data_IF_474165861317
#
_entry.id   IF_474165861317
#
_cell.length_a   1.000
_cell.length_b   1.000
_cell.length_c   1.000
_cell.angle_alpha   90.00
_cell.angle_beta   90.00
_cell.angle_gamma   90.00
#
_symmetry.space_group_name_H-M   'P 1'
#
loop_
_entity.id
_entity.type
_entity.pdbx_description
1 polymer ?
#
# COMPACT_ATOMS: atom_id res chain seq x y z
N UNK A 1 -42.98 5.82 -5.42
CA UNK A 1 -42.28 6.63 -5.29
C UNK A 1 -41.76 6.55 -6.64
N UNK A 2 -41.31 7.60 -6.96
CA UNK A 2 -41.17 7.98 -8.82
C UNK A 2 -39.32 7.72 -8.44
N UNK A 3 -39.41 6.65 -9.67
CA UNK A 3 -38.26 6.28 -10.40
C UNK A 3 -37.18 8.03 -10.49
N UNK A 4 -37.95 8.73 -11.34
CA UNK A 4 -36.92 10.09 -11.48
C UNK A 4 -36.46 10.55 -10.70
N UNK A 5 -37.19 10.02 -9.25
CA UNK A 5 -36.21 11.46 -7.83
C UNK A 5 -35.35 10.65 -7.35
N UNK A 6 -35.47 9.18 -7.83
CA UNK A 6 -34.24 7.87 -7.35
C UNK A 6 -32.79 8.77 -7.58
N UNK A 7 -32.88 8.86 -9.00
CA UNK A 7 -32.08 9.35 -10.27
C UNK A 7 -31.20 10.70 -9.71
N UNK A 8 -31.77 11.26 -9.41
CA UNK A 8 -31.99 12.86 -8.95
C UNK A 8 -30.57 12.66 -8.04
N UNK A 9 -31.53 11.94 -7.29
CA UNK A 9 -30.30 11.85 -5.94
C UNK A 9 -29.40 10.76 -5.90
N UNK A 10 -29.25 10.17 -6.75
CA UNK A 10 -28.05 9.61 -7.13
C UNK A 10 -26.61 10.35 -7.52
N UNK A 11 -27.23 11.12 -8.28
CA UNK A 11 -26.17 12.27 -8.98
C UNK A 11 -25.55 13.28 -8.02
N UNK A 12 -26.52 13.48 -6.99
CA UNK A 12 -25.76 14.23 -6.25
C UNK A 12 -24.51 13.70 -5.04
N UNK A 13 -24.75 12.63 -4.84
CA UNK A 13 -23.56 11.75 -4.20
C UNK A 13 -22.12 11.66 -4.95
N UNK A 14 -22.27 11.60 -6.35
CA UNK A 14 -21.01 11.22 -7.28
C UNK A 14 -20.63 12.60 -7.27
N UNK A 15 -20.80 13.68 -6.47
CA UNK A 15 -20.20 15.14 -6.63
C UNK A 15 -19.10 15.14 -5.09
N UNK A 16 -19.48 13.94 -4.47
CA UNK A 16 -18.63 14.22 -3.33
C UNK A 16 -17.48 13.23 -3.58
N UNK A 17 -17.55 12.41 -4.48
CA UNK A 17 -16.35 11.16 -4.89
C UNK A 17 -15.47 12.11 -5.40
N UNK A 18 -15.95 13.17 -6.47
CA UNK A 18 -14.93 13.84 -7.58
C UNK A 18 -13.90 14.94 -6.47
N UNK A 19 -14.50 14.99 -5.72
CA UNK A 19 -13.57 16.11 -4.32
C UNK A 19 -13.04 15.57 -3.73
N UNK A 20 -12.73 13.94 -3.24
CA UNK A 20 -12.02 13.28 -2.91
C UNK A 20 -10.65 12.63 -3.97
N UNK A 21 -11.07 12.96 -4.97
CA UNK A 21 -10.02 12.48 -6.38
C UNK A 21 -9.09 13.73 -6.47
N UNK A 22 -9.73 14.72 -6.41
CA UNK A 22 -9.04 16.21 -6.38
C UNK A 22 -7.52 16.28 -5.13
N UNK A 23 -8.57 16.08 -3.65
CA UNK A 23 -7.26 15.70 -2.47
C UNK A 23 -6.17 14.66 -3.12
N UNK A 24 -6.10 13.79 -4.00
CA UNK A 24 -4.95 12.62 -3.59
C UNK A 24 -3.97 12.97 -5.01
N UNK A 25 -4.61 14.05 -5.69
CA UNK A 25 -3.31 14.49 -6.82
C UNK A 25 -2.89 15.72 -5.99
N UNK A 26 -3.84 16.76 -5.29
CA UNK A 26 -3.11 17.96 -4.48
C UNK A 26 -2.11 17.24 -3.09
N UNK A 27 -2.22 16.11 -2.96
CA UNK A 27 -1.08 15.58 -1.78
C UNK A 27 0.31 15.21 -2.54
N UNK A 28 -0.27 14.28 -3.43
CA UNK A 28 1.28 14.66 -4.62
C UNK A 28 1.77 15.81 -5.00
N UNK A 29 1.11 16.70 -5.39
CA UNK A 29 1.36 17.90 -6.55
C UNK A 29 2.05 18.88 -5.52
N UNK A 30 1.64 18.66 -3.83
CA UNK A 30 1.82 19.65 -3.12
C UNK A 30 3.55 20.39 -2.44
N UNK A 31 3.58 19.34 -3.15
CA UNK A 31 5.55 19.53 -2.49
C UNK A 31 6.05 20.00 -4.16
N UNK A 32 6.63 21.27 -4.04
CA UNK A 32 7.77 22.21 -4.75
C UNK A 32 9.04 21.77 -5.20
N UNK A 33 9.07 21.00 -6.02
CA UNK A 33 10.76 20.80 -6.52
C UNK A 33 11.53 21.72 -5.99
N UNK A 34 12.72 20.85 -5.53
CA UNK A 34 13.75 21.60 -4.99
C UNK A 34 15.02 22.38 -5.71
N UNK A 35 15.33 23.38 -5.25
CA UNK A 35 16.17 24.48 -6.60
C UNK A 35 17.22 23.74 -7.29
N UNK A 36 16.91 23.99 -8.73
CA UNK A 36 18.07 23.86 -9.69
C UNK A 36 19.39 24.89 -9.63
N UNK A 37 20.74 24.01 -9.46
CA UNK A 37 21.62 24.25 -9.74
C UNK A 37 22.22 23.63 -11.16
N UNK A 38 22.75 24.93 -11.95
CA UNK A 38 23.01 24.74 -13.78
C UNK A 38 24.29 24.34 -13.94
N UNK A 39 25.33 23.37 -13.44
CA UNK A 39 26.58 23.00 -14.27
C UNK A 39 26.47 21.63 -14.51
N UNK A 40 26.85 21.63 -16.01
CA UNK A 40 26.29 20.05 -16.70
C UNK A 40 27.71 20.03 -17.25
N UNK A 41 28.38 18.39 -17.49
CA UNK A 41 29.23 18.14 -18.21
C UNK A 41 28.52 17.29 -19.27
N UNK A 42 28.32 16.95 -20.67
CA UNK A 42 27.50 16.01 -21.22
C UNK A 42 27.64 14.59 -21.35
N UNK A 43 26.68 14.00 -20.91
CA UNK A 43 27.13 12.65 -20.93
C UNK A 43 25.65 12.25 -21.09
N UNK A 44 25.50 10.75 -21.84
CA UNK A 44 23.93 10.33 -22.83
C UNK A 44 22.79 10.55 -21.81
N UNK A 45 21.64 11.45 -22.64
CA UNK A 45 20.59 11.63 -21.43
C UNK A 45 20.26 10.46 -21.30
N UNK A 46 19.10 10.16 -20.18
CA UNK A 46 18.33 8.87 -20.12
C UNK A 46 17.15 9.15 -21.00
N UNK A 47 16.71 7.78 -21.04
CA UNK A 47 16.21 6.87 -21.65
C UNK A 47 14.48 7.51 -21.32
N UNK A 48 13.33 7.79 -21.95
CA UNK A 48 12.43 8.22 -21.27
C UNK A 48 11.18 7.24 -21.87
N UNK A 49 9.83 6.81 -21.81
CA UNK A 49 8.56 5.86 -22.17
C UNK A 49 7.90 6.20 -21.36
N UNK A 50 6.44 6.29 -22.59
CA UNK A 50 5.43 6.70 -22.34
C UNK A 50 4.74 5.16 -21.43
N UNK A 51 4.07 5.80 -20.12
CA UNK A 51 3.17 4.63 -19.50
C UNK A 51 1.72 5.45 -19.32
N UNK A 52 0.87 4.97 -20.28
CA UNK A 52 -0.70 5.50 -20.61
C UNK A 52 0.01 6.91 -21.25
N UNK A 53 -0.56 8.37 -20.22
CA UNK A 53 -0.88 9.37 -20.59
C UNK A 53 1.00 10.26 -20.02
N UNK A 54 1.48 9.98 -19.41
CA UNK A 54 2.45 10.04 -18.90
C UNK A 54 3.46 9.72 -19.32
N UNK A 55 5.17 10.74 -19.64
CA UNK A 55 5.90 10.27 -19.93
C UNK A 55 7.08 10.13 -18.91
N UNK A 56 7.76 9.25 -18.42
CA UNK A 56 7.97 8.52 -17.30
C UNK A 56 10.08 8.34 -17.77
N UNK A 57 10.73 8.21 -16.93
CA UNK A 57 12.22 7.89 -17.16
C UNK A 57 11.77 6.22 -17.31
N UNK A 58 12.59 5.53 -18.34
CA UNK A 58 12.66 4.01 -18.26
C UNK A 58 12.80 3.12 -17.29
N UNK A 59 13.54 3.91 -16.48
CA UNK A 59 13.52 3.52 -14.81
C UNK A 59 11.96 3.35 -14.48
N UNK A 60 11.35 3.99 -14.56
CA UNK A 60 10.26 3.62 -13.87
C UNK A 60 10.16 4.12 -12.53
N UNK A 61 8.54 4.26 -11.70
CA UNK A 61 8.54 4.66 -10.61
C UNK A 61 9.36 3.40 -9.66
N UNK A 62 10.56 3.15 -9.18
CA UNK A 62 11.15 2.82 -9.05
C UNK A 62 12.25 3.13 -7.29
N UNK A 63 12.25 2.12 -6.57
CA UNK A 63 13.17 2.98 -5.35
C UNK A 63 14.63 3.16 -5.94
N UNK A 64 14.69 4.80 -6.35
CA UNK A 64 16.24 5.17 -6.66
C UNK A 64 17.61 4.42 -6.21
N UNK A 65 17.49 3.96 -4.59
CA UNK A 65 18.55 3.26 -4.20
C UNK A 65 19.21 2.26 -4.92
N UNK A 66 17.98 0.98 -5.88
CA UNK A 66 17.97 -0.04 -6.48
C UNK A 66 18.23 0.14 -8.12
N UNK A 67 18.35 1.52 -8.57
CA UNK A 67 18.61 1.97 -9.91
C UNK A 67 20.16 1.13 -9.89
N UNK A 68 21.21 1.46 -9.30
CA UNK A 68 22.42 1.02 -9.54
C UNK A 68 22.65 -0.92 -9.49
N UNK A 69 21.67 -1.07 -8.27
CA UNK A 69 21.50 -2.78 -8.34
C UNK A 69 21.12 -3.45 -9.74
N UNK A 70 20.10 -2.68 -10.42
CA UNK A 70 19.29 -2.94 -11.56
C UNK A 70 20.68 -2.70 -12.92
N UNK A 71 21.46 -1.95 -12.70
CA UNK A 71 22.52 -1.55 -13.99
C UNK A 71 22.22 -0.01 -14.52
N UNK A 72 21.06 0.42 -13.72
CA UNK A 72 20.91 1.73 -14.09
C UNK A 72 21.75 2.65 -13.35
N UNK A 73 21.60 4.27 -14.48
CA UNK A 73 22.31 5.20 -13.80
C UNK A 73 21.24 6.11 -13.58
N UNK A 74 21.32 7.49 -12.30
CA UNK A 74 20.40 8.07 -12.19
C UNK A 74 21.27 9.52 -11.46
N UNK A 75 20.45 10.57 -12.25
CA UNK A 75 20.78 12.02 -11.67
C UNK A 75 19.78 12.23 -10.22
N UNK A 76 19.93 12.82 -8.98
CA UNK A 76 19.31 13.86 -8.15
C UNK A 76 18.69 14.54 -8.73
N UNK A 77 18.44 15.12 -9.42
CA UNK A 77 18.13 16.13 -10.71
C UNK A 77 16.49 15.74 -11.50
N UNK A 78 16.91 14.26 -11.13
CA UNK A 78 16.02 13.29 -12.21
C UNK A 78 14.61 13.30 -10.74
N UNK A 79 14.94 13.49 -9.58
CA UNK A 79 13.62 12.58 -8.60
C UNK A 79 12.65 13.53 -8.59
N UNK A 80 11.69 13.58 -8.73
CA UNK A 80 10.50 14.22 -8.41
C UNK A 80 9.95 14.28 -7.00
N UNK A 81 9.59 13.36 -6.58
CA UNK A 81 9.47 12.82 -5.06
C UNK A 81 10.35 11.93 -4.65
N UNK A 82 10.83 12.53 -3.40
CA UNK A 82 11.19 11.12 -2.47
C UNK A 82 10.38 10.76 -1.41
N UNK A 83 10.75 9.85 -0.64
CA UNK A 83 10.20 9.06 0.58
C UNK A 83 11.07 8.21 0.98
N UNK A 84 10.56 7.54 2.61
CA UNK A 84 11.74 6.65 2.93
C UNK A 84 10.90 5.79 3.35
N UNK A 85 11.37 4.58 3.60
CA UNK A 85 11.36 3.06 3.87
C UNK A 85 11.43 2.59 5.45
N UNK A 86 10.14 1.87 6.10
CA UNK A 86 10.16 1.39 7.17
C UNK A 86 10.93 2.50 8.56
N UNK A 87 10.72 3.59 8.14
CA UNK A 87 10.83 4.49 9.22
C UNK A 87 10.41 4.75 9.86
N UNK A 88 10.63 5.62 10.90
CA UNK A 88 10.18 5.75 12.58
C UNK A 88 9.06 7.14 12.71
N UNK A 89 8.34 7.47 13.30
CA UNK A 89 7.79 8.57 13.25
C UNK A 89 8.76 9.96 13.50
N UNK A 90 9.96 9.58 14.42
CA UNK A 90 11.16 10.15 14.88
C UNK A 90 12.16 10.63 13.38
N UNK A 91 12.08 9.65 12.95
CA UNK A 91 13.57 9.78 11.54
C UNK A 91 12.29 10.18 10.64
N UNK A 92 11.09 9.86 10.28
CA UNK A 92 9.91 10.76 9.37
C UNK A 92 10.04 12.46 9.80
N UNK A 93 9.80 12.65 10.86
CA UNK A 93 10.08 14.37 11.23
C UNK A 93 11.39 15.10 10.93
N UNK A 94 12.42 14.54 11.16
CA UNK A 94 14.05 14.58 10.99
C UNK A 94 14.23 14.94 9.83
N UNK A 95 13.96 13.83 9.40
CA UNK A 95 13.80 13.90 7.33
C UNK A 95 13.01 15.26 6.67
N UNK A 96 11.64 15.29 6.66
CA UNK A 96 11.00 16.05 6.89
C UNK A 96 11.16 17.60 6.48
N UNK A 97 11.84 18.01 8.03
CA UNK A 97 12.33 19.31 8.52
C UNK A 97 13.17 19.62 7.53
N UNK A 98 14.35 18.96 6.38
CA UNK A 98 15.26 19.31 6.16
C UNK A 98 15.07 19.40 4.41
N UNK A 99 14.04 18.08 4.25
CA UNK A 99 13.17 18.60 2.67
C UNK A 99 12.00 17.66 2.86
N UNK A 100 11.00 18.10 2.88
CA UNK A 100 9.81 17.81 2.90
C UNK A 100 9.66 16.00 1.62
N UNK A 101 9.09 15.21 2.94
CA UNK A 101 9.21 13.60 2.42
C UNK A 101 7.36 13.71 1.52
N UNK A 102 7.16 13.00 0.31
CA UNK A 102 6.32 12.87 -0.96
C UNK A 102 5.56 11.69 0.12
N UNK A 103 6.32 10.47 0.38
CA UNK A 103 5.26 8.81 0.81
C UNK A 103 6.39 8.33 1.83
N UNK A 104 5.87 7.99 2.55
CA UNK A 104 6.68 6.47 3.55
C UNK A 104 6.18 5.60 2.76
N UNK A 105 6.90 4.24 2.53
CA UNK A 105 6.47 2.82 2.33
C UNK A 105 6.64 1.98 3.76
N UNK A 106 5.99 1.38 4.30
CA UNK A 106 5.67 -0.14 4.87
C UNK A 106 4.73 -1.05 5.00
N UNK A 107 5.18 -1.85 5.66
CA UNK A 107 3.73 -2.88 5.20
C UNK A 107 2.88 -2.44 6.05
N UNK A 108 1.76 -3.13 5.26
CA UNK A 108 0.73 -2.78 6.22
C UNK A 108 -0.49 -3.66 5.26
N UNK A 109 -1.10 -4.36 6.08
CA UNK A 109 -2.27 -5.63 5.68
C UNK A 109 -3.07 -5.42 6.66
N UNK A 110 -4.39 -6.23 6.47
CA UNK A 110 -5.44 -6.47 8.06
C UNK A 110 -4.52 -7.37 8.82
N UNK A 111 -3.41 -7.85 8.47
CA UNK A 111 -2.82 -8.99 9.47
C UNK A 111 -1.96 -8.57 10.12
N UNK A 112 -1.45 -7.18 9.68
CA UNK A 112 -0.73 -6.07 10.21
C UNK A 112 -0.15 -4.92 10.12
N UNK A 113 -1.30 -4.31 11.55
CA UNK A 113 -1.62 -2.99 11.92
C UNK A 113 -1.00 -2.11 12.65
N UNK A 114 0.36 -2.39 12.99
CA UNK A 114 1.38 -1.28 13.53
C UNK A 114 1.30 -0.16 12.76
N UNK A 115 1.59 0.13 11.80
CA UNK A 115 1.84 1.43 11.32
C UNK A 115 0.84 2.49 11.43
N UNK A 116 -0.36 1.96 11.57
CA UNK A 116 -1.80 2.47 12.08
C UNK A 116 -1.85 3.57 14.15
N UNK A 117 -0.80 2.82 14.66
CA UNK A 117 -0.58 3.39 16.07
C UNK A 117 0.39 4.00 16.22
N UNK A 118 1.73 3.76 15.36
CA UNK A 118 3.03 4.21 15.04
C UNK A 118 3.33 5.72 14.27
N UNK A 119 2.69 5.41 13.20
CA UNK A 119 3.37 6.63 11.99
C UNK A 119 1.97 7.21 11.45
N UNK A 120 0.96 6.91 11.28
CA UNK A 120 -0.63 7.21 10.82
C UNK A 120 -0.74 8.66 11.36
N UNK A 121 -0.48 9.02 12.52
CA UNK A 121 -1.01 10.78 13.27
C UNK A 121 0.29 11.43 12.88
N UNK A 122 1.39 11.32 12.78
CA UNK A 122 2.53 11.53 11.69
C UNK A 122 2.59 11.99 10.23
N UNK A 123 2.06 10.85 9.57
CA UNK A 123 1.90 11.21 8.35
C UNK A 123 0.91 12.18 8.02
N UNK A 124 -0.18 11.78 8.52
CA UNK A 124 -1.10 12.24 8.92
C UNK A 124 -0.91 14.24 9.06
N UNK A 125 -0.58 14.19 9.79
CA UNK A 125 -0.03 15.78 10.51
C UNK A 125 0.91 16.51 9.72
N UNK A 126 1.83 15.80 8.86
CA UNK A 126 2.46 16.34 7.95
C UNK A 126 1.99 16.76 6.29
N UNK A 127 0.71 15.68 6.08
CA UNK A 127 0.40 15.74 4.64
C UNK A 127 1.20 14.64 3.78
N UNK A 128 1.57 13.32 4.31
CA UNK A 128 2.82 12.60 3.85
C UNK A 128 2.01 11.41 3.39
N UNK A 129 1.59 10.88 1.96
CA UNK A 129 1.51 9.65 1.95
C UNK A 129 2.00 8.26 2.25
N UNK A 130 0.93 7.28 2.15
CA UNK A 130 1.43 6.11 2.79
C UNK A 130 1.32 4.99 1.86
N UNK A 131 2.54 4.57 1.51
CA UNK A 131 2.44 3.44 0.57
C UNK A 131 2.66 1.57 0.97
N UNK A 132 1.33 1.15 1.22
CA UNK A 132 2.09 -0.40 1.70
C UNK A 132 2.22 -1.26 0.60
N UNK A 133 3.39 -1.41 1.23
CA UNK A 133 4.11 -2.94 0.66
C UNK A 133 2.94 -4.13 1.35
N UNK A 134 3.34 -5.41 0.85
CA UNK A 134 2.65 -6.89 1.25
C UNK A 134 1.20 -6.14 1.44
N UNK A 135 0.55 -6.14 0.53
CA UNK A 135 -1.11 -5.34 1.18
C UNK A 135 -1.87 -7.03 1.08
N UNK A 136 -1.64 -7.95 0.98
CA UNK A 136 -2.41 -9.19 0.59
C UNK A 136 -1.72 -10.41 1.86
N UNK A 137 -0.91 -9.96 2.60
CA UNK A 137 0.06 -10.29 3.24
C UNK A 137 0.57 -11.87 2.89
N UNK A 138 1.30 -11.55 1.99
CA UNK A 138 2.24 -12.62 1.38
C UNK A 138 1.67 -13.52 0.55
N UNK A 139 0.27 -13.61 0.29
CA UNK A 139 -1.18 -14.41 -0.29
C UNK A 139 -1.79 -14.61 0.68
N UNK A 140 -1.56 -14.76 2.09
CA UNK A 140 -2.14 -15.55 3.12
C UNK A 140 -3.82 -15.01 3.16
N UNK A 141 -4.26 -13.81 2.69
CA UNK A 141 -5.35 -13.00 2.73
C UNK A 141 -6.04 -13.49 1.55
N UNK A 142 -5.66 -14.31 0.61
CA UNK A 142 -6.44 -14.33 -0.97
C UNK A 142 -6.81 -15.91 -0.50
N UNK A 143 -6.82 -16.76 0.49
CA UNK A 143 -7.20 -17.87 0.93
C UNK A 143 -6.67 -19.10 0.18
N UNK A 144 -5.44 -18.55 -0.52
CA UNK A 144 -4.70 -19.55 -1.24
C UNK A 144 -4.06 -20.43 -0.76
N UNK A 145 -3.78 -20.22 0.75
CA UNK A 145 -3.00 -20.67 1.91
C UNK A 145 -4.03 -20.94 2.53
N UNK A 146 -3.49 -22.38 3.53
CA UNK A 146 -4.20 -23.15 4.02
C UNK A 146 -3.25 -23.37 5.35
N UNK A 147 -3.93 -23.90 6.97
CA UNK A 147 -3.34 -24.96 7.56
C UNK A 147 -2.18 -25.51 7.43
N UNK A 148 -2.43 -26.26 5.87
CA UNK A 148 -1.73 -27.36 5.85
C UNK A 148 -0.22 -27.22 4.86
N UNK A 149 -0.25 -25.94 5.00
CA UNK A 149 0.78 -25.31 3.53
C UNK A 149 2.10 -25.38 4.03
N UNK A 150 3.07 -25.57 3.50
CA UNK A 150 4.54 -25.68 3.72
C UNK A 150 5.15 -24.91 2.69
N UNK A 151 6.24 -24.08 2.92
CA UNK A 151 7.06 -23.58 2.11
C UNK A 151 8.43 -24.11 2.11
N UNK A 152 9.23 -23.95 0.80
CA UNK A 152 10.67 -24.32 0.29
C UNK A 152 11.65 -23.68 1.15
N UNK A 153 12.83 -24.04 0.96
CA UNK A 153 13.91 -23.38 1.26
C UNK A 153 14.15 -22.27 0.03
N UNK A 154 13.93 -20.99 -0.01
CA UNK A 154 14.02 -20.14 -0.53
C UNK A 154 12.97 -19.50 -0.88
N UNK A 155 12.04 -19.72 -0.96
CA UNK A 155 10.71 -19.12 -0.69
C UNK A 155 11.02 -17.95 0.73
N UNK A 156 10.70 -16.62 0.69
CA UNK A 156 10.66 -15.58 1.63
C UNK A 156 9.70 -16.40 2.65
N UNK A 157 8.55 -17.00 2.59
CA UNK A 157 7.68 -17.34 3.93
C UNK A 157 8.26 -18.64 4.53
N UNK A 158 9.04 -19.31 4.08
CA UNK A 158 9.82 -20.70 4.73
C UNK A 158 10.16 -20.45 6.14
N UNK A 159 10.98 -19.18 6.83
CA UNK A 159 11.38 -18.87 8.01
C UNK A 159 10.62 -18.05 8.86
N UNK A 160 9.57 -16.92 7.91
CA UNK A 160 8.55 -16.21 8.70
C UNK A 160 7.60 -16.77 9.86
N UNK A 161 7.21 -16.56 10.73
CA UNK A 161 7.00 -16.91 12.33
C UNK A 161 5.63 -16.82 12.01
N UNK A 162 5.43 -15.90 11.02
CA UNK A 162 3.73 -15.71 10.95
C UNK A 162 3.35 -17.55 9.94
N UNK A 163 4.16 -17.85 8.97
CA UNK A 163 4.07 -18.72 7.75
C UNK A 163 4.64 -20.61 8.51
N UNK A 164 4.84 -20.62 10.05
CA UNK A 164 5.12 -21.83 10.97
C UNK A 164 4.08 -22.40 11.57
N UNK A 165 3.67 -23.62 11.04
CA UNK A 165 2.43 -24.76 11.36
C UNK A 165 1.61 -23.99 12.24
N UNK A 166 2.15 -23.90 13.46
CA UNK A 166 1.33 -23.92 14.82
C UNK A 166 0.83 -22.30 14.16
N UNK A 167 1.65 -21.27 13.55
CA UNK A 167 1.15 -20.02 13.50
C UNK A 167 -0.44 -20.30 12.60
N UNK A 168 -0.01 -20.89 11.11
CA UNK A 168 -0.62 -20.50 10.31
C UNK A 168 -2.40 -21.46 10.33
N UNK A 169 -1.99 -22.17 11.37
CA UNK A 169 -3.32 -23.29 12.16
C UNK A 169 -4.06 -22.09 13.12
N UNK A 170 -3.16 -21.23 13.90
CA UNK A 170 -4.17 -20.51 14.73
C UNK A 170 -4.66 -19.54 13.78
N UNK A 171 -3.94 -18.94 12.76
CA UNK A 171 -4.30 -17.69 12.05
C UNK A 171 -5.40 -17.99 10.89
N UNK A 172 -5.34 -18.71 10.89
CA UNK A 172 -7.15 -19.34 10.12
C UNK A 172 -8.12 -18.77 10.11
N UNK A 173 -8.59 -18.39 11.35
CA UNK A 173 -9.51 -16.99 11.61
C UNK A 173 -9.72 -16.36 10.93
N UNK A 174 -8.50 -15.50 10.53
CA UNK A 174 -8.57 -14.13 9.72
C UNK A 174 -8.94 -14.65 8.11
N UNK A 175 -8.12 -15.87 7.80
CA UNK A 175 -8.61 -15.99 6.13
C UNK A 175 -10.35 -16.58 6.12
N UNK A 176 -10.85 -16.84 7.00
CA UNK A 176 -12.26 -17.00 6.92
C UNK A 176 -13.43 -15.94 6.86
N UNK A 177 -12.97 -14.82 7.88
CA UNK A 177 -13.19 -13.49 7.84
C UNK A 177 -13.09 -12.68 7.05
N UNK A 178 -11.77 -13.11 6.17
CA UNK A 178 -11.89 -12.14 4.61
C UNK A 178 -12.78 -13.00 3.77
N UNK A 179 -12.90 -14.11 3.37
CA UNK A 179 -13.82 -14.84 2.59
C UNK A 179 -15.37 -14.54 2.63
N UNK A 180 -15.77 -14.55 4.24
CA UNK A 180 -16.89 -14.54 4.37
C UNK A 180 -17.17 -12.87 3.87
N UNK A 181 -16.29 -12.04 4.20
CA UNK A 181 -16.35 -10.27 3.95
C UNK A 181 -16.79 -10.10 2.32
N UNK A 182 -15.53 -11.10 1.60
CA UNK A 182 -15.49 -10.80 -0.03
C UNK A 182 -16.37 -11.62 -0.59
N UNK A 183 -17.27 -12.32 -0.05
CA UNK A 183 -18.61 -12.85 -0.08
C UNK A 183 -19.75 -12.09 -0.72
N UNK A 184 -19.74 -11.49 0.60
CA UNK A 184 -20.87 -10.64 1.20
C UNK A 184 -20.76 -9.04 0.25
N UNK A 185 -19.46 -8.95 -0.37
CA UNK A 185 -19.21 -7.81 -1.37
C UNK A 185 -19.37 -8.57 -2.44
N UNK A 186 -19.26 -9.77 -2.81
CA UNK A 186 -19.46 -10.01 -4.25
C UNK A 186 -18.16 -9.65 -4.90
N UNK A 187 -17.08 -9.98 -4.13
CA UNK A 187 -15.76 -9.45 -4.86
C UNK A 187 -14.56 -10.86 -4.72
N UNK A 188 -13.17 -10.64 -5.12
CA UNK A 188 -12.30 -11.55 -4.61
C UNK A 188 -11.76 -11.43 -3.37
N UNK A 189 -11.20 -12.34 -2.58
CA UNK A 189 -10.52 -12.08 -1.00
C UNK A 189 -9.48 -11.30 -1.21
N UNK A 190 -8.84 -11.12 -2.18
CA UNK A 190 -7.36 -10.35 -2.69
C UNK A 190 -8.21 -9.08 -3.09
N UNK A 191 -9.37 -8.96 -3.97
CA UNK A 191 -10.02 -7.80 -3.87
C UNK A 191 -10.51 -7.00 -2.11
N UNK A 192 -11.20 -7.76 -1.81
CA UNK A 192 -11.48 -7.68 -0.36
C UNK A 192 -10.17 -6.63 0.44
N UNK A 193 -9.24 -7.64 0.31
CA UNK A 193 -7.97 -7.13 1.17
C UNK A 193 -7.54 -5.51 0.74
N UNK A 194 -7.93 -5.52 -0.42
CA UNK A 194 -7.26 -3.90 -0.87
C UNK A 194 -8.46 -3.28 -0.85
N UNK A 195 -9.73 -3.44 -0.79
CA UNK A 195 -10.97 -1.98 -0.75
C UNK A 195 -10.57 -2.22 0.92
N UNK A 196 -10.74 -2.78 2.00
CA UNK A 196 -10.67 -2.54 3.49
C UNK A 196 -9.30 -1.90 3.52
N UNK A 197 -7.93 -1.77 3.21
CA UNK A 197 -7.13 -0.83 2.93
C UNK A 197 -7.20 0.62 2.30
N UNK A 198 -7.33 0.51 1.34
CA UNK A 198 -7.74 2.00 0.73
C UNK A 198 -9.18 2.57 1.48
N UNK A 199 -9.81 1.85 1.73
CA UNK A 199 -11.00 2.38 2.94
C UNK A 199 -10.65 2.88 4.57
N UNK A 200 -9.38 2.76 4.67
CA UNK A 200 -8.75 3.08 5.78
C UNK A 200 -8.40 4.95 6.12
N UNK A 201 -7.71 5.36 5.07
CA UNK A 201 -7.63 6.56 4.88
C UNK A 201 -6.78 7.01 3.00
N UNK A 202 -7.53 8.30 2.77
CA UNK A 202 -7.48 7.98 1.46
C UNK A 202 -6.08 8.86 0.80
N UNK A 203 -5.32 8.87 1.75
CA UNK A 203 -3.62 9.05 1.23
C UNK A 203 -2.78 7.85 1.61
N UNK A 204 -3.37 6.67 1.61
CA UNK A 204 -2.68 5.15 1.34
C UNK A 204 -3.17 4.42 -0.12
N UNK A 205 -2.15 4.01 -0.54
CA UNK A 205 -1.42 3.71 -2.00
C UNK A 205 -0.96 2.28 -1.66
N UNK A 206 -2.07 1.38 -1.83
CA UNK A 206 -0.79 -0.19 -2.31
C UNK A 206 -0.14 -0.07 -3.31
N UNK A 207 1.09 -1.32 -3.39
CA UNK A 207 1.38 -1.51 -4.35
C UNK A 207 1.23 -3.18 -3.94
N UNK A 208 0.22 -3.78 -4.32
CA UNK A 208 -0.14 -5.24 -4.62
C UNK A 208 1.19 -6.27 -5.98
N UNK A 209 2.03 -6.50 -5.34
CA UNK A 209 3.05 -7.04 -6.45
C UNK A 209 1.97 -8.53 -6.97
N UNK A 210 1.94 -8.19 -8.17
CA UNK A 210 2.25 -9.83 -9.11
C UNK A 210 3.02 -10.03 -10.99
N UNK A 211 3.40 -10.81 -11.27
CA UNK A 211 4.17 -10.93 -12.52
C UNK A 211 2.78 -11.65 -13.36
N UNK A 212 1.78 -12.14 -12.49
CA UNK A 212 -0.08 -12.43 -13.86
C UNK A 212 -0.37 -11.57 -14.13
N UNK A 213 -0.46 -11.27 -15.58
CA UNK A 213 -1.80 -10.17 -15.60
C UNK A 213 -2.84 -10.30 -15.25
N UNK A 214 -3.80 -11.68 -15.28
CA UNK A 214 -4.93 -11.89 -14.36
C UNK A 214 -5.05 -11.66 -13.10
N UNK A 215 -4.29 -11.49 -12.34
CA UNK A 215 -3.81 -11.17 -11.12
C UNK A 215 -4.33 -9.34 -11.06
N UNK A 216 -3.35 -8.69 -12.07
CA UNK A 216 -3.48 -7.13 -12.18
C UNK A 216 -4.80 -6.75 -12.01
N UNK A 217 -5.82 -7.61 -13.09
CA UNK A 217 -7.06 -7.35 -14.03
C UNK A 217 -7.81 -7.61 -12.35
N UNK A 218 -7.70 -8.79 -11.65
CA UNK A 218 -8.23 -8.97 -10.48
C UNK A 218 -8.21 -7.81 -9.25
N UNK A 219 -6.86 -7.17 -9.02
CA UNK A 219 -6.59 -6.03 -8.12
C UNK A 219 -7.31 -4.78 -9.01
N UNK A 220 -6.87 -4.89 -9.94
CA UNK A 220 -8.05 -2.80 -10.51
C UNK A 220 -9.31 -3.27 -9.91
N UNK A 221 -10.19 -4.19 -9.68
CA UNK A 221 -11.56 -4.12 -9.79
C UNK A 221 -11.89 -3.76 -8.27
N UNK A 222 -10.44 -3.92 -6.76
CA UNK A 222 -10.98 -2.96 -5.70
C UNK A 222 -10.34 -1.30 -5.89
N UNK A 223 -10.30 -0.76 -7.35
CA UNK A 223 -10.40 0.54 -6.90
C UNK A 223 -11.36 1.97 -6.48
N UNK A 224 -12.18 0.68 -7.32
CA UNK A 224 -13.87 1.78 -7.39
C UNK A 224 -14.72 1.23 -5.80
N UNK A 225 -14.38 0.19 -5.28
CA UNK A 225 -15.19 0.03 -4.06
C UNK A 225 -14.47 0.44 -2.73
N UNK A 226 -15.66 0.77 -2.13
CA UNK A 226 -15.34 1.12 -0.55
C UNK A 226 -16.22 0.70 0.42
N UNK A 227 -15.78 0.65 1.88
CA UNK A 227 -16.27 0.05 3.09
C UNK A 227 -17.09 1.22 3.31
N UNK A 228 -18.30 1.06 3.70
CA UNK A 228 -18.97 2.41 4.94
C UNK A 228 -18.29 2.29 5.84
N UNK A 229 -18.69 3.27 6.56
CA UNK A 229 -18.28 3.47 8.27
C UNK A 229 -18.94 2.55 9.20
N UNK A 230 -19.64 2.25 8.45
CA UNK A 230 -20.94 0.92 9.73
C UNK A 230 -19.75 -0.41 9.02
N UNK A 231 -19.95 -0.82 7.98
CA UNK A 231 -19.03 -2.39 7.62
C UNK A 231 -17.67 -1.98 7.97
N UNK A 232 -16.67 -1.08 8.09
CA UNK A 232 -15.84 -0.85 8.44
C UNK A 232 -15.61 -1.30 10.32
N UNK A 233 -16.75 -0.58 10.79
CA UNK A 233 -17.11 -1.01 12.26
C UNK A 233 -17.40 -2.86 12.47
N UNK A 234 -17.89 -3.12 11.78
CA UNK A 234 -18.75 -4.27 12.19
C UNK A 234 -17.51 -5.40 11.23
N UNK A 235 -16.48 -5.18 10.82
CA UNK A 235 -15.16 -5.63 10.38
C UNK A 235 -14.44 -5.66 11.64
N UNK A 236 -13.83 -4.89 11.36
CA UNK A 236 -13.24 -3.88 13.02
C UNK A 236 -13.18 -4.86 14.52
N UNK A 237 -14.43 -5.35 14.95
CA UNK A 237 -15.27 -5.74 15.91
C UNK A 237 -15.21 -7.29 15.68
N UNK A 238 -15.68 -7.82 14.28
CA UNK A 238 -15.52 -9.10 14.19
C UNK A 238 -13.89 -9.71 14.27
N UNK A 239 -13.32 -8.44 13.64
CA UNK A 239 -11.63 -9.02 13.90
C UNK A 239 -10.81 -8.94 15.01
N UNK A 240 -11.32 -8.34 15.94
CA UNK A 240 -10.92 -7.68 17.46
C UNK A 240 -10.95 -8.97 17.75
N UNK A 241 -12.01 -10.05 17.51
CA UNK A 241 -11.68 -11.26 18.24
C UNK A 241 -11.04 -12.35 18.00
N UNK A 242 -10.11 -12.15 16.90
CA UNK A 242 -9.39 -13.07 16.39
C UNK A 242 -7.83 -12.46 16.78
N UNK A 243 -6.77 -13.79 17.79
CA UNK A 243 -5.68 -13.50 18.21
C UNK A 243 -4.70 -14.08 16.58
N UNK A 244 -3.83 -13.11 16.47
CA UNK A 244 -2.90 -13.51 16.04
C UNK A 244 -1.70 -13.96 16.21
N UNK A 245 -1.00 -15.04 15.90
CA UNK A 245 0.51 -15.44 16.03
C UNK A 245 1.26 -15.32 14.95
N UNK A 246 2.48 -15.22 15.56
CA UNK A 246 4.26 -14.97 15.12
C UNK A 246 4.16 -13.25 14.25
N UNK A 247 5.57 -13.13 14.38
CA UNK A 247 5.97 -11.54 13.75
C UNK A 247 6.29 -11.62 12.08
N UNK A 248 5.69 -10.34 11.44
CA UNK A 248 6.03 -10.18 9.78
C UNK A 248 7.56 -10.55 9.63
N UNK A 249 8.18 -10.76 10.43
CA UNK A 249 9.68 -10.06 9.89
C UNK A 249 10.49 -11.83 11.27
N UNK A 250 11.43 -12.25 10.79
CA UNK A 250 12.62 -13.29 11.18
C UNK A 250 13.25 -11.97 12.37
N UNK A 251 14.24 -12.52 13.09
CA UNK A 251 14.22 -11.08 14.20
C UNK A 251 15.47 -10.40 13.65
N UNK A 252 16.86 -11.06 12.55
CA UNK A 252 17.41 -10.43 11.58
C UNK A 252 16.71 -9.42 10.83
N UNK A 253 15.96 -9.51 10.26
CA UNK A 253 14.83 -8.45 9.65
C UNK A 253 14.29 -7.34 10.34
N UNK A 254 13.82 -7.70 11.72
CA UNK A 254 13.22 -7.17 12.42
C UNK A 254 14.03 -6.06 13.51
N UNK A 255 15.17 -6.50 12.93
CA UNK A 255 16.77 -5.89 13.70
C UNK A 255 17.02 -4.41 12.81
N UNK A 256 16.43 -4.42 11.28
CA UNK A 256 16.80 -3.56 10.18
C UNK A 256 16.02 -2.08 10.46
N UNK A 257 14.58 -2.73 10.90
CA UNK A 257 13.36 -2.02 10.82
C UNK A 257 13.83 -0.65 12.09
N UNK A 258 13.72 0.39 11.47
CA UNK A 258 13.54 2.15 12.31
C UNK A 258 12.58 1.61 13.27
N UNK A 259 12.99 1.93 15.02
CA UNK A 259 11.77 1.70 15.39
C UNK A 259 11.25 3.02 16.66
#
# INVERSE_FOLDING_TARGET
MDRRSFLKQASAYALATTWTMTNLEQIFAATPPAKRNETREPGKSMEHRNLGGMEVSAIGLGCLPMVGYYGGKYDKKEVLHWGLSEASARSIRRAHSVCPLSAVQSEYAIWWREPETKIFSTLQELGIGFVPYCPLGRAFLTGIINENSRFQKGDRRYNLPQFQPEALKHNMPLVYLVEEWAKHKGVTPAQFALIWMLSRKPWIVPIPGTTNPDHLDDFLGAASVRLTPYEMEEFDDAYARIDLMGHRADPFTESQIDK
#
